data_IF_332490010747
#
_entry.id   IF_332490010747
#
_cell.length_a   1.000
_cell.length_b   1.000
_cell.length_c   1.000
_cell.angle_alpha   90.00
_cell.angle_beta   90.00
_cell.angle_gamma   90.00
#
_symmetry.space_group_name_H-M   'P 1'
#
loop_
_entity.id
_entity.type
_entity.pdbx_description
1 polymer ?
#
# COMPACT_ATOMS: atom_id res chain seq x y z
N UNK A 1 60.07 -15.32 15.00
CA UNK A 1 58.94 -16.06 14.86
C UNK A 1 57.91 -15.32 15.56
N UNK A 2 57.07 -14.53 14.18
CA UNK A 2 56.29 -13.86 14.00
C UNK A 2 55.40 -14.30 12.61
N UNK A 3 54.83 -15.35 12.34
CA UNK A 3 54.17 -15.47 11.25
C UNK A 3 52.36 -16.41 11.71
N UNK A 4 52.39 -16.68 12.95
CA UNK A 4 50.76 -17.27 13.15
C UNK A 4 49.48 -15.96 13.10
N UNK A 5 49.84 -15.14 13.42
CA UNK A 5 48.55 -14.23 13.57
C UNK A 5 48.27 -13.55 11.87
N UNK A 6 49.26 -13.47 10.72
CA UNK A 6 49.11 -12.78 9.99
C UNK A 6 47.95 -14.04 8.98
N UNK A 7 48.20 -15.25 9.08
CA UNK A 7 47.72 -16.68 8.61
C UNK A 7 46.30 -16.54 8.97
N UNK A 8 45.89 -16.22 10.22
CA UNK A 8 44.33 -16.40 10.94
C UNK A 8 43.63 -15.05 10.29
N UNK A 9 44.53 -13.89 10.32
CA UNK A 9 43.85 -12.66 9.73
C UNK A 9 43.62 -13.17 8.59
N UNK A 10 44.13 -13.39 7.15
CA UNK A 10 43.65 -13.51 5.74
C UNK A 10 42.35 -14.36 5.76
N UNK A 11 42.35 -15.71 7.00
CA UNK A 11 41.68 -16.69 6.50
C UNK A 11 40.30 -15.87 7.25
N UNK A 12 39.92 -14.84 8.10
CA UNK A 12 38.85 -14.24 8.78
C UNK A 12 38.89 -13.30 7.72
N UNK A 13 39.76 -12.75 7.46
CA UNK A 13 39.25 -11.37 5.67
C UNK A 13 38.57 -12.19 4.56
N UNK A 14 38.80 -13.51 4.21
CA UNK A 14 38.47 -14.79 2.93
C UNK A 14 36.79 -14.70 3.33
N UNK A 15 36.63 -15.06 4.58
CA UNK A 15 35.68 -15.54 5.03
C UNK A 15 34.15 -14.17 5.07
N UNK A 16 34.76 -13.03 5.91
CA UNK A 16 33.90 -11.94 5.86
C UNK A 16 33.74 -11.48 4.33
N UNK A 17 34.61 -11.67 3.38
CA UNK A 17 34.81 -11.15 2.25
C UNK A 17 33.25 -12.18 1.22
N UNK A 18 33.63 -13.62 1.61
CA UNK A 18 32.86 -14.76 1.15
C UNK A 18 31.37 -14.47 1.48
N UNK A 19 31.29 -14.00 2.90
CA UNK A 19 29.90 -14.04 3.20
C UNK A 19 29.14 -12.76 2.62
N UNK A 20 30.22 -11.42 2.17
CA UNK A 20 29.62 -10.31 2.08
C UNK A 20 28.83 -10.25 0.24
N UNK A 21 29.86 -11.44 -0.33
CA UNK A 21 29.46 -11.69 -1.48
C UNK A 21 28.05 -12.66 -2.05
N UNK A 22 28.24 -13.54 -0.77
CA UNK A 22 27.06 -14.40 -0.67
C UNK A 22 25.49 -13.13 -0.44
N UNK A 23 25.87 -12.37 0.60
CA UNK A 23 24.66 -11.59 0.86
C UNK A 23 24.05 -10.67 0.04
N UNK A 24 25.52 -10.01 -1.00
CA UNK A 24 24.70 -9.13 -1.90
C UNK A 24 24.36 -9.78 -3.48
N UNK A 25 24.85 -11.32 -3.67
CA UNK A 25 24.24 -12.46 -4.51
C UNK A 25 22.58 -12.58 -4.28
N UNK A 26 22.20 -12.57 -3.02
CA UNK A 26 21.22 -12.73 -1.95
C UNK A 26 20.18 -11.62 -2.58
N UNK A 27 20.46 -10.36 -2.07
CA UNK A 27 20.24 -8.62 -2.54
C UNK A 27 19.60 -8.65 -3.96
N UNK A 28 20.61 -8.65 -4.53
CA UNK A 28 20.97 -9.05 -6.23
C UNK A 28 19.39 -9.99 -6.77
N UNK A 29 19.38 -11.12 -6.20
CA UNK A 29 18.45 -11.82 -6.75
C UNK A 29 16.85 -11.63 -6.37
N UNK A 30 17.01 -11.55 -5.09
CA UNK A 30 15.42 -11.15 -4.48
C UNK A 30 15.00 -9.74 -5.85
N UNK A 31 16.23 -8.60 -5.34
CA UNK A 31 15.54 -7.30 -6.08
C UNK A 31 15.95 -7.80 -7.78
N UNK A 32 16.39 -8.60 -8.61
CA UNK A 32 16.16 -8.62 -9.77
C UNK A 32 14.63 -9.53 -10.10
N UNK A 33 14.19 -10.37 -9.08
CA UNK A 33 12.87 -10.97 -9.56
C UNK A 33 11.70 -9.81 -8.74
N UNK A 34 11.83 -9.39 -8.16
CA UNK A 34 11.16 -8.08 -7.50
C UNK A 34 10.73 -7.63 -9.04
N UNK A 35 12.19 -6.83 -9.87
CA UNK A 35 12.30 -6.11 -10.19
C UNK A 35 11.30 -6.55 -11.91
N UNK A 36 11.47 -8.01 -11.79
CA UNK A 36 11.01 -8.53 -13.29
C UNK A 36 9.65 -8.78 -12.89
N UNK A 37 9.04 -8.92 -11.75
CA UNK A 37 7.74 -9.14 -11.16
C UNK A 37 6.99 -7.99 -11.73
N UNK A 38 7.42 -6.50 -10.92
CA UNK A 38 6.92 -5.21 -10.89
C UNK A 38 6.95 -4.85 -12.69
N UNK A 39 7.78 -5.16 -13.71
CA UNK A 39 7.30 -4.72 -14.51
C UNK A 39 6.51 -6.29 -15.09
N UNK A 40 6.06 -6.67 -15.06
CA UNK A 40 4.77 -7.66 -15.79
C UNK A 40 3.17 -6.76 -16.00
N UNK A 41 3.02 -6.98 -16.88
CA UNK A 41 1.45 -6.55 -17.17
C UNK A 41 0.50 -7.57 -15.61
N UNK A 42 -0.50 -6.65 -15.29
CA UNK A 42 -1.33 -7.64 -14.44
C UNK A 42 -2.38 -8.79 -15.20
N UNK A 43 -2.39 -9.93 -15.22
CA UNK A 43 -3.11 -10.92 -15.81
C UNK A 43 -3.61 -11.45 -15.21
N UNK A 44 -4.63 -12.67 -15.36
CA UNK A 44 -5.29 -13.40 -14.43
C UNK A 44 -4.13 -14.46 -14.20
N UNK A 45 -3.20 -14.65 -14.79
CA UNK A 45 -2.22 -15.88 -14.52
C UNK A 45 -1.13 -15.48 -13.19
N UNK A 46 -0.82 -16.08 -12.67
CA UNK A 46 0.46 -16.17 -11.20
C UNK A 46 1.43 -15.18 -11.24
N UNK A 47 2.17 -14.12 -10.75
CA UNK A 47 2.96 -13.66 -11.46
C UNK A 47 4.34 -14.33 -10.48
N UNK A 48 4.87 -15.30 -11.63
CA UNK A 48 6.03 -16.22 -10.66
C UNK A 48 6.89 -15.62 -10.16
N UNK A 49 7.35 -14.75 -10.38
CA UNK A 49 8.44 -13.67 -10.29
C UNK A 49 8.41 -13.00 -9.06
N UNK A 50 6.95 -12.69 -8.72
CA UNK A 50 7.16 -12.42 -7.11
C UNK A 50 6.81 -12.82 -6.48
N UNK A 51 6.01 -14.05 -6.68
CA UNK A 51 5.86 -15.43 -5.88
C UNK A 51 7.47 -15.77 -5.86
N UNK A 52 8.46 -16.11 -6.15
CA UNK A 52 9.75 -16.85 -6.04
C UNK A 52 10.30 -15.65 -5.08
N UNK A 53 10.41 -14.36 -5.59
CA UNK A 53 10.60 -13.13 -4.45
C UNK A 53 10.15 -13.17 -3.17
N UNK A 54 9.08 -13.35 -3.15
CA UNK A 54 8.38 -13.23 -1.47
C UNK A 54 8.97 -14.73 -0.63
N UNK A 55 8.66 -15.81 -1.64
CA UNK A 55 9.53 -16.93 -0.92
C UNK A 55 11.08 -17.13 -0.19
N UNK A 56 11.76 -16.49 -1.42
CA UNK A 56 13.24 -15.76 -1.14
C UNK A 56 13.56 -15.06 -0.14
N UNK A 57 12.48 -13.84 0.12
CA UNK A 57 12.95 -12.46 0.66
C UNK A 57 12.84 -12.95 2.23
N UNK A 58 13.38 -12.79 3.01
CA UNK A 58 13.86 -12.73 4.36
C UNK A 58 13.04 -11.62 4.71
N UNK A 59 11.78 -11.53 5.44
CA UNK A 59 11.65 -9.37 5.96
C UNK A 59 11.69 -9.07 5.38
N UNK A 60 11.39 -8.88 3.94
CA UNK A 60 11.40 -7.97 2.53
C UNK A 60 9.84 -7.23 2.77
N UNK A 61 9.82 -5.75 3.11
CA UNK A 61 8.52 -5.48 3.15
C UNK A 61 7.91 -4.96 1.58
N UNK A 62 9.21 -4.49 0.86
CA UNK A 62 8.62 -4.00 -0.54
C UNK A 62 8.21 -5.36 -1.46
N UNK A 63 9.04 -6.33 -1.41
CA UNK A 63 8.24 -7.51 -2.05
C UNK A 63 6.88 -8.24 -1.61
N UNK A 64 7.11 -7.95 -0.55
CA UNK A 64 5.06 -8.10 -0.02
C UNK A 64 4.45 -7.01 -0.37
N UNK A 65 4.94 -5.53 -0.51
CA UNK A 65 4.08 -4.79 -1.20
C UNK A 65 3.62 -4.75 -3.01
N UNK A 66 4.53 -5.57 -3.27
CA UNK A 66 4.63 -5.72 -4.66
C UNK A 66 3.81 -6.84 -4.97
N UNK A 67 3.56 -7.85 -4.70
CA UNK A 67 2.88 -8.74 -4.68
C UNK A 67 1.27 -8.72 -4.40
N UNK A 68 1.35 -7.72 -3.03
CA UNK A 68 0.14 -7.65 -2.49
C UNK A 68 -0.72 -6.45 -3.62
N UNK A 69 -0.18 -5.68 -4.41
CA UNK A 69 -0.70 -4.79 -5.25
C UNK A 69 -0.90 -5.21 -6.55
N UNK A 70 -0.37 -6.55 -7.20
CA UNK A 70 -0.63 -7.39 -8.22
C UNK A 70 -1.84 -8.37 -7.65
N UNK A 71 -1.80 -9.20 -6.48
CA UNK A 71 -3.22 -9.68 -6.22
C UNK A 71 -4.09 -8.80 -5.98
N UNK A 72 -4.22 -7.69 -5.25
CA UNK A 72 -5.36 -6.29 -5.80
C UNK A 72 -5.55 -6.47 -6.81
N UNK A 73 -4.82 -6.19 -8.25
CA UNK A 73 -5.40 -5.66 -9.37
C UNK A 73 -5.68 -7.19 -10.18
N UNK A 74 -5.27 -8.43 -10.00
CA UNK A 74 -5.59 -9.92 -10.17
C UNK A 74 -6.84 -9.76 -9.80
N UNK A 75 -7.18 -9.72 -8.56
CA UNK A 75 -8.46 -9.41 -8.34
C UNK A 75 -9.91 -9.14 -9.05
N UNK A 76 -9.44 -8.55 -9.83
CA UNK A 76 -10.70 -7.74 -11.03
C UNK A 76 -10.64 -8.82 -12.21
N UNK A 77 -9.80 -9.63 -12.03
CA UNK A 77 -10.32 -11.15 -13.40
C UNK A 77 -11.21 -12.12 -12.54
N UNK A 78 -11.51 -12.19 -12.08
CA UNK A 78 -12.19 -12.92 -11.01
C UNK A 78 -13.38 -12.69 -10.61
N UNK A 79 -13.96 -13.25 -10.33
CA UNK A 79 -15.59 -13.36 -9.70
C UNK A 79 -15.76 -13.48 -7.97
N UNK A 80 -16.11 -13.56 -7.49
CA UNK A 80 -16.99 -14.37 -6.09
C UNK A 80 -15.90 -14.54 -4.95
N UNK A 81 -15.47 -15.94 -5.24
CA UNK A 81 -14.40 -16.59 -4.12
C UNK A 81 -13.09 -16.45 -4.50
N UNK A 82 -12.71 -16.81 -5.58
CA UNK A 82 -11.39 -16.27 -5.98
C UNK A 82 -11.08 -15.14 -5.77
N UNK A 83 -11.88 -13.97 -6.25
CA UNK A 83 -11.90 -12.67 -6.26
C UNK A 83 -11.46 -12.54 -4.13
N UNK A 84 -12.74 -13.01 -3.91
CA UNK A 84 -12.03 -12.53 -2.00
C UNK A 84 -10.84 -13.20 -1.44
N UNK A 85 -10.47 -14.67 -1.86
CA UNK A 85 -9.09 -14.99 -1.67
C UNK A 85 -7.98 -14.51 -2.55
N UNK A 86 -8.15 -13.37 -3.48
CA UNK A 86 -7.09 -12.76 -3.84
C UNK A 86 -7.14 -11.48 -3.36
N UNK A 87 -7.79 -10.98 -2.69
CA UNK A 87 -7.76 -9.87 -2.02
C UNK A 87 -7.44 -9.92 -0.64
N UNK A 88 -7.84 -11.50 0.12
CA UNK A 88 -7.31 -12.04 1.50
C UNK A 88 -5.76 -12.19 1.61
N UNK A 89 -5.65 -12.27 0.36
CA UNK A 89 -3.72 -12.54 0.16
C UNK A 89 -3.18 -11.41 -0.05
N UNK A 90 -3.68 -10.26 -0.65
CA UNK A 90 -3.32 -9.10 -0.99
C UNK A 90 -3.16 -8.84 0.27
N UNK A 91 -4.30 -8.05 1.75
CA UNK A 91 -4.28 -8.11 2.22
C UNK A 91 -3.26 -8.10 3.41
N UNK A 92 -3.52 -9.53 3.77
CA UNK A 92 -2.01 -10.37 4.14
C UNK A 92 -0.63 -9.72 3.65
N UNK A 93 -0.25 -9.87 2.64
CA UNK A 93 0.98 -9.29 2.17
C UNK A 93 1.01 -7.92 2.64
N UNK A 94 0.05 -6.91 2.50
CA UNK A 94 0.27 -5.57 3.10
C UNK A 94 0.33 -5.39 4.56
N UNK A 95 -0.15 -6.23 5.41
CA UNK A 95 -0.22 -6.25 6.35
C UNK A 95 1.25 -7.03 7.52
N UNK A 96 1.67 -7.86 6.43
CA UNK A 96 3.71 -8.07 6.69
C UNK A 96 4.21 -7.49 5.95
N UNK A 97 3.70 -6.31 5.46
CA UNK A 97 4.68 -4.88 4.57
C UNK A 97 4.64 -4.01 5.62
N UNK A 98 3.20 -4.04 5.81
CA UNK A 98 3.16 -2.32 7.44
C UNK A 98 4.03 -3.26 8.80
N UNK A 99 3.83 -4.32 9.22
CA UNK A 99 4.57 -4.93 10.01
C UNK A 99 5.98 -4.65 10.39
N UNK A 100 6.17 -4.77 9.13
CA UNK A 100 7.94 -4.89 8.79
C UNK A 100 8.65 -3.47 8.82
N UNK A 101 7.48 -1.96 8.50
CA UNK A 101 7.79 -0.96 8.33
C UNK A 101 6.30 0.05 9.09
N UNK A 102 6.43 -0.10 10.02
CA UNK A 102 5.04 0.11 10.58
C UNK A 102 4.86 1.82 10.17
N UNK A 103 5.61 2.46 10.31
CA UNK A 103 5.74 3.98 9.60
C UNK A 103 5.77 4.13 8.32
N UNK A 104 5.60 3.72 6.92
CA UNK A 104 5.56 3.50 6.22
C UNK A 104 4.07 3.81 5.62
N UNK A 105 3.42 4.90 5.44
CA UNK A 105 1.98 5.68 5.16
C UNK A 105 1.66 4.56 3.94
N UNK A 106 2.32 4.78 2.77
CA UNK A 106 1.56 3.75 1.89
C UNK A 106 1.21 2.63 2.08
N UNK A 107 1.72 1.42 3.09
CA UNK A 107 1.54 0.15 3.06
C UNK A 107 0.13 -0.01 3.70
N UNK A 108 -0.27 0.67 5.07
CA UNK A 108 -1.22 1.25 5.37
C UNK A 108 -2.25 1.82 4.73
N UNK A 109 -2.27 2.86 3.72
CA UNK A 109 -2.65 2.93 2.85
C UNK A 109 -3.52 1.62 1.87
N UNK A 110 -2.24 1.18 1.42
CA UNK A 110 -2.59 -0.35 0.41
C UNK A 110 -3.72 -1.19 1.34
N UNK A 111 -2.96 -1.45 2.90
CA UNK A 111 -4.04 -2.03 3.36
C UNK A 111 -5.44 -1.53 4.06
N UNK A 112 -5.66 -0.50 3.53
CA UNK A 112 -6.84 0.80 3.59
C UNK A 112 -7.96 0.32 2.57
N UNK A 113 -7.10 -0.07 1.17
CA UNK A 113 -7.65 -0.19 0.08
C UNK A 113 -8.54 -1.27 0.02
N UNK A 114 -7.84 -2.46 0.43
CA UNK A 114 -8.29 -3.73 0.79
C UNK A 114 -9.31 -3.96 1.71
N UNK A 115 -9.10 -3.73 2.99
CA UNK A 115 -10.15 -3.29 3.70
C UNK A 115 -11.37 -2.99 3.69
N UNK A 116 -11.27 -2.10 2.83
CA UNK A 116 -12.42 -0.71 2.44
C UNK A 116 -13.26 -1.86 1.15
N UNK A 117 -12.49 -2.64 0.25
CA UNK A 117 -13.26 -3.60 -0.94
C UNK A 117 -13.79 -4.99 -0.08
N UNK A 118 -13.36 -5.34 1.26
CA UNK A 118 -13.40 -6.14 1.47
C UNK A 118 -14.66 -5.98 2.66
N UNK A 119 -15.08 -4.72 2.28
CA UNK A 119 -15.83 -4.51 3.62
C UNK A 119 -15.82 -4.60 4.90
N UNK A 120 -14.65 -4.58 5.62
CA UNK A 120 -14.35 -4.73 6.57
C UNK A 120 -14.95 -4.12 7.47
N UNK A 121 -15.12 -4.72 8.92
CA UNK A 121 -16.28 -4.11 9.92
C UNK A 121 -15.39 -2.63 10.18
N UNK A 122 -16.50 -1.57 10.41
CA UNK A 122 -16.33 -0.19 10.91
C UNK A 122 -14.93 0.18 12.09
N UNK A 123 -14.69 -0.69 12.96
CA UNK A 123 -14.19 -0.68 13.47
C UNK A 123 -12.64 -0.52 13.13
N UNK A 124 -12.31 -1.63 12.31
CA UNK A 124 -11.46 -1.75 11.35
C UNK A 124 -10.29 -0.72 10.64
N UNK A 125 -11.42 -0.16 9.60
CA UNK A 125 -11.78 1.18 8.93
C UNK A 125 -11.08 2.36 9.79
N UNK A 126 -11.62 2.18 10.69
CA UNK A 126 -11.71 3.22 11.43
C UNK A 126 -10.54 3.75 12.12
N UNK A 127 -9.89 2.16 12.78
CA UNK A 127 -8.37 2.35 13.65
C UNK A 127 -7.33 2.34 12.47
N UNK A 128 -7.02 1.77 11.19
CA UNK A 128 -6.47 2.24 10.32
C UNK A 128 -6.04 3.75 9.90
N UNK A 129 -7.40 3.69 9.32
CA UNK A 129 -7.76 5.52 8.98
C UNK A 129 -6.81 6.35 9.96
N UNK A 130 -7.18 6.26 11.21
CA UNK A 130 -6.39 6.75 12.91
C UNK A 130 -5.15 7.02 12.36
N UNK A 131 -4.63 5.46 12.23
CA UNK A 131 -3.03 5.50 12.09
C UNK A 131 -2.83 5.94 10.68
N UNK A 132 -3.56 6.05 9.55
CA UNK A 132 -3.24 6.60 8.44
C UNK A 132 -2.61 8.33 8.74
N UNK A 133 -3.81 9.01 9.06
CA UNK A 133 -3.84 10.49 10.02
C UNK A 133 -2.59 10.73 10.75
N UNK A 134 -2.17 9.86 11.38
CA UNK A 134 -1.17 9.90 12.83
C UNK A 134 0.13 10.02 11.98
N UNK A 135 0.17 9.10 10.81
CA UNK A 135 1.78 9.13 10.25
C UNK A 135 1.94 10.40 9.06
N UNK A 136 0.84 10.63 8.57
CA UNK A 136 0.96 12.15 7.14
C UNK A 136 -0.03 12.82 7.57
N UNK A 137 0.46 13.94 8.81
CA UNK A 137 -0.72 15.21 8.65
C UNK A 137 -0.24 15.70 7.69
N UNK A 138 0.70 16.07 6.62
CA UNK A 138 0.98 16.95 5.32
C UNK A 138 1.34 16.39 3.64
N UNK A 139 1.50 14.83 4.31
CA UNK A 139 1.57 14.25 2.80
C UNK A 139 0.58 14.24 1.89
N UNK A 140 0.95 15.16 0.89
CA UNK A 140 0.14 15.60 -0.60
C UNK A 140 -0.57 14.67 -1.76
N UNK A 141 0.31 13.37 -1.57
CA UNK A 141 0.20 12.14 -2.78
C UNK A 141 -0.48 11.23 -1.57
N UNK A 142 -0.84 11.30 -0.58
CA UNK A 142 -0.82 10.30 0.36
C UNK A 142 -2.64 11.35 0.35
N UNK A 143 -2.94 12.57 1.01
CA UNK A 143 -4.08 13.02 1.32
C UNK A 143 -5.62 12.92 0.36
N UNK A 144 -5.00 12.19 -0.99
CA UNK A 144 -6.00 12.34 -2.53
C UNK A 144 -6.22 10.76 -2.03
N UNK A 145 -5.41 10.06 -1.68
CA UNK A 145 -6.24 8.83 -1.56
C UNK A 145 -6.84 8.07 -0.96
N UNK A 146 -6.43 8.62 0.36
CA UNK A 146 -7.08 8.31 1.96
C UNK A 146 -8.49 9.10 1.70
N UNK A 147 -8.41 10.43 1.03
CA UNK A 147 -10.01 10.61 0.64
C UNK A 147 -10.71 10.14 -0.39
N UNK A 148 -10.18 9.92 -1.12
CA UNK A 148 -11.09 8.90 -2.01
C UNK A 148 -11.45 7.97 -1.40
N UNK A 149 -10.84 6.95 -0.74
CA UNK A 149 -10.90 5.33 0.62
C UNK A 149 -12.10 5.75 1.30
N UNK A 150 -11.84 7.27 1.84
CA UNK A 150 -13.01 7.55 2.91
C UNK A 150 -14.06 8.11 2.75
N UNK A 151 -14.79 8.47 1.23
CA UNK A 151 -15.54 8.83 0.52
C UNK A 151 -16.35 7.43 0.41
N UNK A 152 -15.43 6.55 -0.16
CA UNK A 152 -16.01 4.41 -0.16
C UNK A 152 -16.65 4.55 0.88
N UNK A 153 -16.21 4.31 1.96
CA UNK A 153 -16.51 3.93 3.34
C UNK A 153 -16.90 4.91 4.15
N UNK A 154 -17.77 6.00 3.86
CA UNK A 154 -17.88 7.05 4.88
C UNK A 154 -18.91 7.07 5.62
N UNK A 155 -20.09 5.95 5.75
CA UNK A 155 -21.15 5.69 7.06
C UNK A 155 -20.09 4.54 8.21
N UNK A 156 -18.85 4.37 7.78
CA UNK A 156 -17.57 3.94 8.78
C UNK A 156 -17.05 4.71 9.50
N UNK A 157 -16.66 5.74 8.79
CA UNK A 157 -16.04 6.62 9.99
C UNK A 157 -16.57 7.66 11.04
N UNK A 158 -15.86 7.87 11.69
CA UNK A 158 -16.20 8.24 13.40
C UNK A 158 -16.27 9.91 12.96
N UNK A 159 -17.17 11.20 13.72
CA UNK A 159 -17.37 11.93 13.63
C UNK A 159 -16.12 12.95 13.16
N UNK A 160 -15.42 12.71 14.02
CA UNK A 160 -13.61 13.43 14.23
C UNK A 160 -13.01 12.74 12.70
N UNK A 161 -13.39 11.87 11.92
CA UNK A 161 -12.59 11.69 10.92
C UNK A 161 -13.45 12.26 9.94
N UNK A 162 -14.69 12.30 9.88
CA UNK A 162 -15.30 12.98 8.74
C UNK A 162 -15.11 14.53 8.67
N UNK A 163 -14.91 15.53 9.97
CA UNK A 163 -14.50 16.86 10.58
C UNK A 163 -13.05 16.87 9.23
N UNK A 164 -12.01 15.91 10.14
CA UNK A 164 -10.47 15.63 9.25
C UNK A 164 -10.81 15.73 8.07
N UNK A 165 -11.25 14.60 7.44
CA UNK A 165 -11.35 14.60 5.71
C UNK A 165 -12.23 15.73 5.49
N UNK A 166 -13.03 16.12 5.76
CA UNK A 166 -13.92 17.91 5.13
C UNK A 166 -12.50 18.98 5.41
N UNK A 167 -11.91 19.12 5.92
CA UNK A 167 -10.90 19.98 6.27
C UNK A 167 -10.11 19.64 5.26
N UNK A 168 -9.53 18.37 4.44
CA UNK A 168 -8.66 18.16 4.25
C UNK A 168 -9.08 18.44 2.69
N UNK A 169 -10.64 18.14 2.02
CA UNK A 169 -11.12 18.15 1.00
C UNK A 169 -10.90 19.91 0.50
N UNK A 170 -10.97 20.84 1.34
CA UNK A 170 -11.10 22.22 1.44
C UNK A 170 -9.77 22.70 0.47
N UNK A 171 -8.72 21.55 1.00
CA UNK A 171 -7.08 22.36 0.95
C UNK A 171 -6.91 21.42 -0.53
N UNK A 172 -7.57 20.56 -1.29
CA UNK A 172 -7.03 19.96 -2.16
C UNK A 172 -7.22 20.93 -3.15
N UNK A 173 -6.01 21.12 -4.11
CA UNK A 173 -6.22 21.62 -5.68
C UNK A 173 -7.07 20.94 -6.61
N UNK A 174 -7.47 21.61 -7.50
CA UNK A 174 -8.73 21.50 -9.05
C UNK A 174 -8.12 20.33 -8.94
N UNK A 175 -7.31 19.72 -9.26
CA UNK A 175 -7.11 17.98 -10.08
C UNK A 175 -7.37 17.17 -9.37
N UNK A 176 -6.73 16.97 -8.08
CA UNK A 176 -6.95 16.24 -6.70
C UNK A 176 -8.53 16.45 -6.51
N UNK A 177 -8.89 17.40 -6.65
CA UNK A 177 -10.34 17.57 -5.90
C UNK A 177 -11.32 16.41 -7.24
N UNK A 178 -11.01 17.09 -8.01
CA UNK A 178 -11.92 16.38 -9.16
C UNK A 178 -11.66 14.97 -9.46
N UNK A 179 -10.60 14.36 -9.58
CA UNK A 179 -10.17 12.97 -9.07
C UNK A 179 -10.96 12.50 -7.81
N UNK A 180 -11.42 13.45 -6.37
CA UNK A 180 -12.31 12.61 -5.19
C UNK A 180 -13.54 12.68 -5.81
N UNK A 181 -14.20 13.81 -6.55
CA UNK A 181 -15.30 13.93 -6.81
C UNK A 181 -15.81 12.45 -8.12
N UNK A 182 -14.89 12.37 -8.86
CA UNK A 182 -14.97 11.61 -10.06
C UNK A 182 -15.06 10.26 -9.47
N UNK A 183 -14.63 10.17 -7.99
CA UNK A 183 -14.52 8.93 -7.31
C UNK A 183 -16.35 8.57 -6.37
N UNK A 184 -16.81 9.68 -5.69
CA UNK A 184 -17.16 9.99 -5.42
C UNK A 184 -18.86 9.49 -6.21
N UNK A 185 -19.03 9.84 -7.42
CA UNK A 185 -19.58 9.77 -8.01
C UNK A 185 -19.88 8.20 -9.12
N UNK A 186 -19.09 7.40 -9.07
CA UNK A 186 -18.64 5.80 -8.97
C UNK A 186 -19.44 5.29 -7.74
N UNK A 187 -19.30 5.46 -6.57
CA UNK A 187 -20.60 5.04 -5.55
C UNK A 187 -21.33 5.63 -5.21
N UNK A 188 -21.97 6.89 -5.90
CA UNK A 188 -23.70 7.18 -5.78
C UNK A 188 -23.29 8.10 -4.14
N UNK A 189 -22.25 8.71 -4.14
CA UNK A 189 -21.90 9.66 -3.00
C UNK A 189 -21.78 11.10 -3.47
N UNK A 190 -22.11 11.27 -4.48
CA UNK A 190 -22.50 13.44 -5.27
C UNK A 190 -22.93 13.92 -4.11
N UNK A 191 -23.95 13.39 -3.63
CA UNK A 191 -25.10 14.56 -2.86
C UNK A 191 -23.99 14.95 -1.60
N UNK A 192 -22.89 13.76 -1.28
CA UNK A 192 -22.70 13.83 0.28
C UNK A 192 -21.69 15.14 0.16
N UNK A 193 -20.71 15.08 -1.22
CA UNK A 193 -20.05 15.85 -0.90
C UNK A 193 -20.39 17.39 -1.66
N UNK A 194 -21.37 17.50 -1.92
CA UNK A 194 -21.87 18.47 -2.43
C UNK A 194 -22.77 19.66 -1.21
N UNK A 195 -23.05 18.86 -0.35
CA UNK A 195 -23.39 19.22 0.87
C UNK A 195 -22.67 19.80 1.96
N UNK A 196 -21.08 19.35 1.34
CA UNK A 196 -20.00 19.69 2.86
C UNK A 196 -19.10 20.89 1.90
N UNK A 197 -18.91 20.87 0.70
CA UNK A 197 -17.83 21.24 0.13
C UNK A 197 -18.56 22.76 -0.06
N UNK A 198 -17.87 24.03 -0.50
CA UNK A 198 -17.49 25.43 -0.78
C UNK A 198 -18.72 25.40 -1.81
N UNK A 199 -19.70 25.90 -2.18
CA UNK A 199 -20.15 26.01 -3.74
C UNK A 199 -19.19 26.49 -5.30
N UNK A 200 -18.26 27.20 -4.64
CA UNK A 200 -17.39 28.09 -5.35
C UNK A 200 -16.20 26.82 -5.94
N UNK A 201 -16.40 26.14 -5.52
CA UNK A 201 -14.99 24.88 -5.41
C UNK A 201 -15.84 23.75 -6.63
N UNK A 202 -17.09 23.56 -6.65
CA UNK A 202 -18.04 22.31 -6.45
C UNK A 202 -18.68 22.76 -7.29
N UNK A 203 -19.11 23.79 -8.06
CA UNK A 203 -20.12 24.74 -8.97
C UNK A 203 -20.45 23.60 -9.99
N UNK A 204 -19.86 23.41 -10.79
CA UNK A 204 -19.90 22.27 -11.88
C UNK A 204 -20.32 21.15 -11.62
N UNK A 205 -19.58 20.63 -10.78
CA UNK A 205 -20.06 19.13 -10.14
C UNK A 205 -21.06 19.10 -9.64
N UNK A 206 -21.96 20.00 -9.19
CA UNK A 206 -22.86 19.68 -8.18
C UNK A 206 -24.45 20.56 -8.75
N UNK A 207 -23.92 20.59 -9.84
CA UNK A 207 -25.63 21.15 -10.48
C UNK A 207 -25.91 20.00 -11.21
#
# INVERSE_FOLDING_TARGET
MVIPLKRNANRLINLALVSLALVSCYVFVVASLRSLGDQRPVTADDNIWLIAADQLAINNPDVSASLAYYQRQQAFYYESEQRQQLLRSSLNHWQKASALRPLWPYYQLGALDIEVILDQPAAQIQSRITWVISLTPNERGLDKSLLELAVFSWEKLTQGQKDWMLKRLKLLNHSELLFVLEAAEKVNKKALLCAYLPFTKIRRYCR
#
